data_IF_194047447139
#
_entry.id   IF_194047447139
#
_cell.length_a   1.000
_cell.length_b   1.000
_cell.length_c   1.000
_cell.angle_alpha   90.00
_cell.angle_beta   90.00
_cell.angle_gamma   90.00
#
_symmetry.space_group_name_H-M   'P 1'
#
loop_
_entity.id
_entity.type
_entity.pdbx_description
1 polymer ?
#
# COMPACT_ATOMS: atom_id res chain seq x y z
N UNK A 1 -40.19 -23.54 29.73
CA UNK A 1 -39.79 -22.54 28.19
C UNK A 1 -38.76 -20.81 28.68
N UNK A 2 -38.58 -21.26 30.13
CA UNK A 2 -37.65 -19.77 30.51
C UNK A 2 -36.19 -19.92 30.14
N UNK A 3 -35.35 -21.17 29.91
CA UNK A 3 -34.36 -21.78 29.40
C UNK A 3 -34.07 -21.13 28.17
N UNK A 4 -34.77 -21.29 27.20
CA UNK A 4 -35.07 -21.22 25.56
C UNK A 4 -34.57 -20.15 25.48
N UNK A 5 -35.12 -18.88 26.21
CA UNK A 5 -35.09 -17.28 26.15
C UNK A 5 -33.15 -16.73 25.58
N UNK A 6 -33.07 -17.56 27.53
CA UNK A 6 -31.30 -16.94 27.39
C UNK A 6 -30.81 -17.40 26.26
N UNK A 7 -30.64 -18.65 26.23
CA UNK A 7 -29.61 -19.70 25.12
C UNK A 7 -30.29 -18.86 23.86
N UNK A 8 -31.43 -18.74 23.13
CA UNK A 8 -31.59 -18.04 22.07
C UNK A 8 -30.93 -16.40 21.50
N UNK A 9 -30.78 -15.38 22.77
CA UNK A 9 -30.33 -14.20 22.93
C UNK A 9 -28.75 -14.65 23.08
N UNK A 10 -28.36 -15.62 23.51
CA UNK A 10 -26.76 -16.18 23.65
C UNK A 10 -26.36 -16.11 22.55
N UNK A 11 -27.09 -17.16 21.37
CA UNK A 11 -26.98 -17.54 20.70
C UNK A 11 -26.08 -16.61 19.44
N UNK A 12 -27.89 -15.51 18.97
CA UNK A 12 -27.67 -14.83 18.49
C UNK A 12 -26.90 -13.44 18.57
N UNK A 13 -26.28 -13.83 20.26
CA UNK A 13 -25.21 -12.83 20.56
C UNK A 13 -24.02 -13.21 20.44
N UNK A 14 -23.66 -14.01 19.90
CA UNK A 14 -22.33 -15.29 19.75
C UNK A 14 -22.33 -14.66 18.26
N UNK A 15 -23.59 -15.06 17.22
CA UNK A 15 -23.53 -15.18 16.09
C UNK A 15 -23.42 -14.07 15.51
N UNK A 16 -24.25 -12.82 16.02
CA UNK A 16 -23.18 -11.45 15.70
C UNK A 16 -22.23 -10.92 16.33
N UNK A 17 -20.85 -11.68 17.26
CA UNK A 17 -20.23 -10.98 17.99
C UNK A 17 -19.34 -11.91 17.08
N UNK A 18 -19.88 -12.97 16.05
CA UNK A 18 -18.58 -13.98 15.87
C UNK A 18 -17.73 -13.47 14.36
N UNK A 19 -16.55 -13.21 14.69
CA UNK A 19 -15.86 -13.01 13.28
C UNK A 19 -16.28 -11.81 12.82
N UNK A 20 -16.14 -10.74 13.60
CA UNK A 20 -16.67 -9.13 12.68
C UNK A 20 -15.62 -8.96 11.88
N UNK A 21 -14.30 -9.12 11.59
CA UNK A 21 -13.58 -9.19 10.52
C UNK A 21 -13.28 -9.84 9.16
N UNK A 22 -14.82 -11.59 8.85
CA UNK A 22 -15.27 -11.86 8.17
C UNK A 22 -16.38 -11.21 6.87
N UNK A 23 -16.61 -9.68 7.73
CA UNK A 23 -18.03 -9.02 6.69
C UNK A 23 -17.42 -7.73 6.76
N UNK A 24 -15.74 -7.44 6.41
CA UNK A 24 -15.25 -6.28 6.01
C UNK A 24 -15.71 -5.50 4.35
N UNK A 25 -15.86 -6.78 3.52
CA UNK A 25 -16.51 -6.24 2.44
C UNK A 25 -18.11 -5.66 2.38
N UNK A 26 -18.62 -5.66 3.72
CA UNK A 26 -20.20 -4.71 3.70
C UNK A 26 -19.33 -3.34 4.15
N UNK A 27 -18.25 -3.00 4.73
CA UNK A 27 -18.06 -1.54 4.52
C UNK A 27 -17.27 -1.19 3.62
N UNK A 28 -17.33 0.23 3.45
CA UNK A 28 -17.12 0.63 2.44
C UNK A 28 -15.92 1.63 2.30
N UNK A 29 -14.69 1.67 2.19
CA UNK A 29 -13.59 2.90 2.45
C UNK A 29 -13.17 3.50 1.50
N UNK A 30 -13.10 4.83 1.59
CA UNK A 30 -12.48 5.50 0.50
C UNK A 30 -11.32 5.86 0.34
N UNK A 31 -10.36 5.81 -0.91
CA UNK A 31 -8.87 5.53 -0.65
C UNK A 31 -8.88 7.47 -2.08
N UNK A 32 -8.15 8.11 -1.33
CA UNK A 32 -8.09 9.07 -2.08
C UNK A 32 -6.46 9.40 -2.77
N UNK A 33 -6.06 9.69 -3.77
CA UNK A 33 -4.73 8.90 -4.04
C UNK A 33 -4.06 11.00 -4.68
N UNK A 34 -3.40 11.43 -3.93
CA UNK A 34 -2.81 13.06 -4.51
C UNK A 34 -0.92 12.45 -4.90
N UNK A 35 -0.88 11.00 -4.83
CA UNK A 35 0.73 11.20 -4.89
C UNK A 35 1.28 11.67 -6.20
N UNK A 36 2.61 12.03 -6.73
CA UNK A 36 3.37 12.89 -7.50
C UNK A 36 3.91 11.49 -8.26
N UNK A 37 3.82 10.72 -9.02
CA UNK A 37 5.39 9.60 -9.14
C UNK A 37 6.43 10.70 -9.17
N UNK A 38 7.27 9.96 -8.93
CA UNK A 38 8.82 10.21 -8.91
C UNK A 38 9.43 9.57 -10.48
N UNK A 39 10.67 10.55 -10.84
CA UNK A 39 11.64 9.58 -12.20
C UNK A 39 12.96 9.04 -11.77
N UNK A 40 13.17 8.33 -11.11
CA UNK A 40 14.56 7.59 -10.53
C UNK A 40 15.05 6.71 -12.08
N UNK A 41 16.51 7.35 -12.17
CA UNK A 41 17.17 6.29 -13.43
C UNK A 41 16.40 6.52 -14.69
N UNK A 42 15.47 7.30 -15.55
CA UNK A 42 14.62 7.42 -16.39
C UNK A 42 13.25 6.31 -16.13
N UNK A 43 12.58 6.00 -15.06
CA UNK A 43 11.84 4.90 -14.59
C UNK A 43 11.01 5.64 -13.72
N UNK A 44 9.74 5.89 -14.49
CA UNK A 44 8.28 6.32 -13.40
C UNK A 44 8.40 5.10 -12.26
N UNK A 45 8.25 5.34 -11.03
CA UNK A 45 7.70 5.21 -10.16
C UNK A 45 6.80 5.51 -9.07
N UNK A 46 5.10 4.96 -9.66
CA UNK A 46 3.98 5.52 -9.22
C UNK A 46 3.92 4.72 -7.98
N UNK A 47 4.23 4.92 -6.80
CA UNK A 47 4.17 4.57 -5.87
C UNK A 47 2.65 4.65 -5.31
N UNK A 48 2.26 5.70 -5.44
CA UNK A 48 0.89 5.90 -4.99
C UNK A 48 -0.28 5.45 -5.40
N UNK A 49 -0.15 5.05 -6.74
CA UNK A 49 -0.97 4.28 -7.67
C UNK A 49 -0.88 2.78 -7.69
N UNK A 50 0.20 2.38 -7.17
CA UNK A 50 0.51 0.80 -6.97
C UNK A 50 -0.18 0.26 -5.65
N UNK A 51 -0.02 1.33 -4.26
CA UNK A 51 -0.62 1.43 -3.48
C UNK A 51 -1.94 1.21 -3.35
N UNK A 52 -2.86 2.22 -4.03
CA UNK A 52 -4.22 2.28 -4.51
C UNK A 52 -4.68 0.95 -5.08
N UNK A 53 -4.17 0.26 -6.25
CA UNK A 53 -4.22 -0.80 -6.57
C UNK A 53 -3.71 -1.88 -5.67
N UNK A 54 -3.25 -2.03 -5.20
CA UNK A 54 -3.03 -3.11 -3.79
C UNK A 54 -3.99 -3.12 -2.96
N UNK A 55 -4.60 -2.36 -2.62
CA UNK A 55 -6.01 -1.97 -1.62
C UNK A 55 -7.01 -2.64 -2.19
N UNK A 56 -7.23 -1.86 -3.54
CA UNK A 56 -8.35 -2.27 -4.23
C UNK A 56 -8.44 -3.81 -4.38
N UNK A 57 -7.51 -4.10 -5.20
CA UNK A 57 -7.25 -6.00 -5.88
C UNK A 57 -7.39 -6.54 -4.03
N UNK A 58 -6.99 -6.13 -3.13
CA UNK A 58 -6.85 -7.36 -1.79
C UNK A 58 -5.68 -8.28 -1.73
N UNK A 59 -5.96 -8.84 -0.82
CA UNK A 59 -5.33 -10.07 -0.72
C UNK A 59 -5.70 -11.58 -1.16
N UNK A 60 -6.31 -11.30 -2.02
CA UNK A 60 -7.36 -12.45 -2.18
C UNK A 60 -7.70 -12.80 -1.54
N UNK A 61 -8.35 -12.41 -0.46
CA UNK A 61 -9.63 -12.94 0.62
C UNK A 61 -11.08 -12.21 0.50
N UNK A 62 -11.99 -11.71 -0.54
CA UNK A 62 -12.55 -11.21 -0.93
C UNK A 62 -13.18 -10.83 0.69
N UNK A 63 -13.57 -11.64 1.33
CA UNK A 63 -14.66 -11.42 2.60
C UNK A 63 -14.00 -10.89 3.80
N UNK A 64 -12.97 -11.12 3.62
CA UNK A 64 -11.63 -10.09 4.61
C UNK A 64 -11.05 -8.69 4.26
N UNK A 65 -11.54 -8.24 2.99
CA UNK A 65 -11.19 -6.95 2.49
C UNK A 65 -12.08 -5.85 2.48
N UNK A 66 -11.59 -4.77 2.70
CA UNK A 66 -12.88 -3.77 2.58
C UNK A 66 -13.30 -3.33 0.93
N UNK A 67 -14.35 -3.06 0.90
CA UNK A 67 -14.86 -2.42 -0.61
C UNK A 67 -14.12 -0.89 -0.69
N UNK A 68 -12.79 -1.25 -0.89
CA UNK A 68 -12.36 -0.16 -1.60
C UNK A 68 -12.65 0.98 -2.36
N UNK A 69 -13.23 2.19 -2.21
CA UNK A 69 -13.77 3.04 -3.51
C UNK A 69 -12.50 4.06 -3.66
N UNK A 70 -11.99 4.15 -4.89
CA UNK A 70 -11.46 4.97 -5.60
C UNK A 70 -11.76 6.96 -5.16
N UNK A 71 -11.57 7.90 -4.47
CA UNK A 71 -12.60 8.58 -4.65
C UNK A 71 -11.60 10.23 -4.61
N UNK A 72 -12.24 11.71 -4.78
CA UNK A 72 -11.15 12.34 -4.47
C UNK A 72 -11.54 13.35 -3.00
N UNK A 73 -10.77 13.86 -2.44
CA UNK A 73 -10.74 14.64 -1.07
C UNK A 73 -12.20 15.50 -0.53
N UNK A 74 -12.83 16.02 -1.30
CA UNK A 74 -14.42 16.69 -1.40
C UNK A 74 -15.28 15.49 -1.16
N UNK A 75 -15.43 14.11 -2.24
CA UNK A 75 -16.18 13.12 -1.94
C UNK A 75 -16.37 12.17 -0.85
N UNK A 76 -15.02 12.15 -0.61
CA UNK A 76 -14.36 11.09 0.60
C UNK A 76 -14.58 11.90 1.91
N UNK A 77 -13.96 12.94 1.61
CA UNK A 77 -14.94 13.44 3.17
C UNK A 77 -16.00 13.99 3.18
N UNK A 78 -16.90 14.06 2.56
CA UNK A 78 -18.37 14.26 2.80
C UNK A 78 -19.20 12.65 3.01
N UNK A 79 -18.45 11.56 2.68
CA UNK A 79 -18.95 9.67 2.33
C UNK A 79 -18.11 10.13 4.01
N UNK A 80 -17.39 10.14 4.25
CA UNK A 80 -17.00 9.96 5.65
C UNK A 80 -17.79 10.59 6.87
N UNK A 81 -18.59 11.95 6.56
CA UNK A 81 -19.20 12.82 7.47
C UNK A 81 -20.94 12.14 7.16
N UNK A 82 -21.60 11.54 6.07
CA UNK A 82 -22.42 10.95 6.04
C UNK A 82 -22.61 9.59 6.55
N UNK A 83 -21.79 8.59 6.78
CA UNK A 83 -21.29 7.36 6.78
C UNK A 83 -21.62 6.60 5.84
N UNK A 84 -20.76 7.15 4.51
CA UNK A 84 -20.97 6.03 3.03
C UNK A 84 -19.47 5.44 3.38
N UNK A 85 -18.74 6.22 3.91
CA UNK A 85 -17.69 5.42 4.25
C UNK A 85 -17.17 5.60 5.37
N UNK A 86 -16.61 4.08 6.14
CA UNK A 86 -16.18 4.18 7.40
C UNK A 86 -15.14 4.25 7.63
N UNK A 87 -14.08 4.57 6.44
CA UNK A 87 -12.79 5.19 6.87
C UNK A 87 -12.42 5.89 5.27
N UNK A 88 -11.46 7.23 5.57
CA UNK A 88 -10.86 7.36 4.31
C UNK A 88 -9.46 7.13 4.81
N UNK A 89 -8.66 6.78 3.45
CA UNK A 89 -7.54 6.83 3.26
C UNK A 89 -6.60 7.76 2.16
N UNK A 90 -5.43 8.81 2.59
CA UNK A 90 -5.55 9.77 1.85
C UNK A 90 -3.65 9.35 2.11
N UNK A 91 -3.34 9.23 0.18
CA UNK A 91 -2.12 9.34 -0.06
C UNK A 91 -1.28 10.43 -0.18
N UNK A 92 -0.40 11.63 0.55
CA UNK A 92 -0.34 12.25 0.20
C UNK A 92 0.91 12.80 -1.17
N UNK A 93 0.50 14.06 -1.73
CA UNK A 93 1.25 14.14 -3.14
C UNK A 93 2.78 13.94 -2.98
N UNK A 94 3.58 13.84 -2.16
CA UNK A 94 5.11 13.55 -1.83
C UNK A 94 5.20 12.26 -1.89
N UNK A 95 4.23 11.27 -1.84
CA UNK A 95 4.40 9.85 -0.80
C UNK A 95 5.52 9.16 -2.08
N UNK A 96 5.20 8.84 -3.16
CA UNK A 96 6.38 8.61 -3.83
C UNK A 96 7.98 8.75 -3.83
N UNK A 97 8.11 10.46 -3.61
CA UNK A 97 9.17 11.21 -3.54
C UNK A 97 10.07 10.64 -2.05
N UNK A 98 8.98 10.34 -1.05
CA UNK A 98 9.40 10.64 0.05
C UNK A 98 9.84 8.87 0.31
N UNK A 99 8.69 8.02 -0.21
CA UNK A 99 9.69 6.50 0.14
C UNK A 99 10.71 6.21 -0.75
N UNK A 100 10.75 6.59 -1.73
CA UNK A 100 12.42 6.18 -2.44
C UNK A 100 13.01 7.38 -2.29
N UNK A 101 13.04 8.24 -1.08
CA UNK A 101 14.08 9.11 -0.87
C UNK A 101 15.61 8.36 0.39
N UNK A 102 14.84 7.33 0.79
CA UNK A 102 15.90 6.37 1.69
C UNK A 102 17.16 5.96 0.53
N UNK A 103 17.26 6.52 -0.16
CA UNK A 103 18.49 5.99 -1.00
C UNK A 103 19.81 6.95 -0.58
N UNK A 104 19.36 8.35 0.28
CA UNK A 104 20.32 9.28 0.54
C UNK A 104 19.82 9.58 1.76
N UNK A 105 20.91 8.70 2.91
CA UNK A 105 20.42 8.67 4.28
C UNK A 105 20.46 10.65 4.68
N UNK A 106 21.07 11.10 3.98
CA UNK A 106 21.21 12.66 4.46
C UNK A 106 19.56 13.85 4.03
N UNK A 107 19.10 13.00 3.27
CA UNK A 107 17.49 13.67 2.76
C UNK A 107 16.40 12.60 2.71
N UNK A 108 16.65 11.65 3.88
CA UNK A 108 15.45 10.65 3.55
C UNK A 108 14.55 11.06 4.75
N UNK A 109 13.05 11.40 3.78
CA UNK A 109 11.60 11.49 4.44
C UNK A 109 11.27 10.40 4.54
N UNK A 110 9.99 10.50 5.77
CA UNK A 110 9.47 9.37 6.33
C UNK A 110 8.08 9.39 5.09
N UNK A 111 7.75 8.30 4.23
CA UNK A 111 6.52 8.28 3.72
C UNK A 111 5.17 8.36 4.57
N UNK A 112 3.88 9.23 4.58
CA UNK A 112 2.88 9.47 5.52
C UNK A 112 1.74 8.65 5.25
N UNK A 113 0.94 7.99 5.11
CA UNK A 113 -0.71 7.91 4.97
C UNK A 113 -1.39 8.72 5.81
N UNK A 114 -2.73 9.13 5.76
CA UNK A 114 -3.09 9.78 6.16
C UNK A 114 -4.38 8.79 6.29
N UNK A 115 -5.06 8.10 7.57
CA UNK A 115 -5.81 7.36 7.69
C UNK A 115 -7.13 8.62 8.72
N UNK A 116 -8.11 8.27 7.83
CA UNK A 116 -9.70 8.85 8.90
C UNK A 116 -10.41 8.09 9.20
N UNK A 117 -11.39 8.09 10.47
CA UNK A 117 -12.00 7.10 10.78
C UNK A 117 -13.07 8.14 11.39
N UNK A 118 -14.25 7.27 11.71
CA UNK A 118 -15.45 7.53 12.81
C UNK A 118 -15.35 7.62 14.27
N UNK A 119 -14.93 8.71 14.94
CA UNK A 119 -14.54 8.91 16.48
C UNK A 119 -14.71 7.09 16.97
N UNK A 120 -15.31 6.48 16.46
CA UNK A 120 -16.82 5.68 17.52
C UNK A 120 -16.05 4.24 16.69
N UNK A 121 -15.27 4.16 15.95
CA UNK A 121 -15.22 2.79 14.94
C UNK A 121 -13.51 1.78 15.46
N UNK A 122 -13.22 1.77 16.66
CA UNK A 122 -12.30 1.14 17.40
C UNK A 122 -11.96 -0.16 16.31
N UNK A 123 -12.56 -1.11 15.93
CA UNK A 123 -12.53 -1.83 15.28
C UNK A 123 -12.23 -2.23 13.86
N UNK A 124 -12.83 -0.86 13.17
CA UNK A 124 -12.61 -1.08 11.84
C UNK A 124 -10.91 0.10 11.93
N UNK A 125 -10.23 0.40 13.03
CA UNK A 125 -9.50 1.09 12.95
C UNK A 125 -8.52 0.10 12.61
N UNK A 126 -8.12 -0.76 13.23
CA UNK A 126 -7.02 -1.89 13.40
C UNK A 126 -7.29 -2.93 11.83
N UNK A 127 -8.35 -3.06 11.66
CA UNK A 127 -8.26 -3.69 9.93
C UNK A 127 -7.62 -2.94 9.06
N UNK A 128 -8.01 -1.30 9.09
CA UNK A 128 -7.64 -0.33 7.85
C UNK A 128 -6.44 -0.26 8.11
N UNK A 129 -5.83 -0.21 9.27
CA UNK A 129 -4.20 0.07 9.49
C UNK A 129 -3.59 -1.49 9.29
N UNK A 130 -4.20 -2.54 9.29
CA UNK A 130 -3.42 -4.00 8.71
C UNK A 130 -3.70 -3.83 7.10
N UNK A 131 -4.54 -3.44 6.27
CA UNK A 131 -4.82 -3.94 4.98
C UNK A 131 -3.55 -2.36 4.40
N UNK A 132 -3.68 -1.29 5.14
CA UNK A 132 -3.08 -0.22 4.34
C UNK A 132 -1.14 -0.30 4.50
N UNK A 133 -0.85 -1.29 6.19
CA UNK A 133 0.57 -1.49 6.18
C UNK A 133 0.66 -2.51 5.57
N UNK A 134 0.01 -3.92 5.07
CA UNK A 134 0.22 -5.25 4.12
C UNK A 134 0.45 -4.49 3.06
N UNK A 135 0.23 -3.61 1.95
CA UNK A 135 -0.92 -3.13 0.76
C UNK A 135 1.18 -2.19 0.59
N UNK A 136 1.01 -1.57 1.21
CA UNK A 136 2.23 -0.56 1.90
C UNK A 136 3.74 -1.42 1.17
N UNK A 137 3.56 -2.70 2.28
CA UNK A 137 5.03 -3.54 2.28
C UNK A 137 5.38 -3.77 1.16
N UNK A 138 3.68 -4.08 0.57
CA UNK A 138 4.29 -5.31 -0.27
C UNK A 138 4.54 -4.84 -1.85
N UNK A 139 3.95 -3.44 -2.09
CA UNK A 139 3.89 -2.11 -3.24
C UNK A 139 5.85 -2.12 -2.93
N UNK A 140 6.45 -1.50 -1.83
CA UNK A 140 7.68 -1.28 -1.59
C UNK A 140 8.24 -2.56 -1.31
N UNK A 141 8.09 -3.60 -1.42
CA UNK A 141 8.90 -4.73 -1.35
C UNK A 141 9.27 -4.85 -2.76
N UNK A 142 8.13 -4.98 -3.68
CA UNK A 142 8.16 -5.22 -4.82
C UNK A 142 9.13 -4.32 -5.86
N UNK A 143 8.35 -2.85 -5.63
CA UNK A 143 9.05 -2.13 -6.60
C UNK A 143 10.22 -1.64 -6.32
N UNK A 144 10.75 -1.20 -4.98
CA UNK A 144 12.28 -1.15 -4.54
C UNK A 144 13.15 -2.35 -4.94
N UNK A 145 12.57 -3.32 -4.78
CA UNK A 145 13.23 -4.70 -5.13
C UNK A 145 13.77 -4.50 -6.83
N UNK A 146 12.46 -4.29 -7.49
CA UNK A 146 12.44 -4.38 -9.13
C UNK A 146 14.00 -2.77 -9.60
N UNK A 147 13.41 -1.96 -9.32
CA UNK A 147 14.43 -1.11 -9.36
C UNK A 147 15.96 -0.94 -9.14
N UNK A 148 15.83 -1.32 -7.78
CA UNK A 148 17.57 -1.92 -7.11
C UNK A 148 18.09 -3.22 -8.03
N UNK A 149 17.24 -4.23 -8.46
CA UNK A 149 17.89 -5.22 -9.32
C UNK A 149 18.58 -4.98 -10.61
N UNK A 150 17.32 -3.75 -11.00
CA UNK A 150 18.02 -3.36 -12.62
C UNK A 150 18.90 -2.56 -12.69
N UNK A 151 18.85 -1.76 -11.73
CA UNK A 151 20.59 -1.32 -11.31
C UNK A 151 21.57 -1.78 -11.14
N UNK A 152 21.49 -3.03 -10.04
CA UNK A 152 22.57 -3.84 -10.33
C UNK A 152 23.00 -4.91 -11.34
N UNK A 153 21.79 -5.38 -12.26
CA UNK A 153 22.15 -5.58 -13.36
C UNK A 153 23.24 -4.77 -14.41
N UNK A 154 22.50 -3.88 -14.46
CA UNK A 154 23.07 -2.56 -15.44
C UNK A 154 24.59 -2.17 -14.75
N UNK A 155 24.60 -2.00 -13.67
CA UNK A 155 25.93 -1.76 -13.25
C UNK A 155 27.05 -2.97 -13.34
N UNK A 156 26.64 -4.28 -13.39
CA UNK A 156 27.26 -5.31 -13.68
C UNK A 156 27.43 -6.00 -15.52
N UNK A 157 26.28 -5.56 -15.87
CA UNK A 157 26.79 -5.47 -17.67
C UNK A 157 27.55 -4.30 -18.28
N UNK A 158 27.92 -3.46 -17.30
CA UNK A 158 28.98 -1.53 -17.91
C UNK A 158 30.32 -2.37 -17.08
N UNK A 159 30.41 -3.32 -15.88
CA UNK A 159 31.66 -3.47 -15.70
C UNK A 159 32.09 -4.13 -16.80
N UNK A 160 31.22 -5.22 -17.25
CA UNK A 160 31.48 -6.51 -18.09
C UNK A 160 31.72 -5.81 -19.28
N UNK A 161 31.62 -4.72 -19.69
CA UNK A 161 31.79 -4.07 -21.06
C UNK A 161 33.12 -3.39 -21.03
N UNK A 162 33.18 -3.01 -19.64
CA UNK A 162 34.79 -1.88 -19.29
C UNK A 162 36.02 -3.40 -19.26
N UNK A 163 35.80 -4.43 -18.79
CA UNK A 163 36.48 -5.33 -18.76
C UNK A 163 37.07 -5.75 -19.90
N UNK A 164 35.97 -6.15 -20.99
CA UNK A 164 36.13 -6.51 -22.02
C UNK A 164 36.95 -5.10 -22.87
N UNK A 165 36.82 -3.99 -23.03
CA UNK A 165 37.39 -2.72 -23.51
C UNK A 165 39.26 -3.01 -22.94
N UNK A 166 39.33 -2.59 -21.79
CA UNK A 166 40.39 -3.23 -20.80
C UNK A 166 41.36 -4.60 -21.84
N UNK A 167 40.87 -5.38 -21.54
CA UNK A 167 41.57 -6.78 -22.18
C UNK A 167 42.03 -6.67 -23.80
N UNK A 168 41.07 -5.91 -24.75
CA UNK A 168 40.81 -5.52 -25.43
C UNK A 168 42.55 -4.63 -25.92
N UNK A 169 42.72 -3.33 -25.04
CA UNK A 169 43.32 -2.65 -24.96
C UNK A 169 45.10 -3.44 -24.89
N UNK A 170 44.55 -4.18 -23.19
CA UNK A 170 46.09 -4.87 -23.49
C UNK A 170 46.55 -5.47 -24.17
N UNK A 171 45.91 -5.95 -25.20
CA UNK A 171 45.71 -7.35 -26.17
C UNK A 171 47.18 -6.49 -27.44
N UNK A 172 46.39 -4.91 -26.99
CA UNK A 172 46.90 -4.36 -28.44
C UNK A 172 48.35 -3.75 -28.29
N UNK A 173 48.50 -3.43 -26.61
CA UNK A 173 49.99 -3.16 -26.35
C UNK A 173 51.12 -4.55 -26.48
N UNK A 174 50.40 -5.28 -26.46
CA UNK A 174 51.31 -6.83 -26.43
C UNK A 174 51.90 -6.95 -27.72
N UNK A 175 51.47 -6.55 -29.19
CA UNK A 175 51.68 -6.32 -30.21
C UNK A 175 52.33 -5.52 -30.67
#
# INVERSE_FOLDING_TARGET
GVILLPVLIGGVLVAALYNPTERLDNLSAAIVNNDKPVTIDGQLVPLGRQLTAGLVEGNGNEDENLNWVISNTEDAAAGLADGTFRAVVTIPENFSAAATSTADPATAQQAVIDVQTPKDSLIVDDAITSQVTQAAASVMGTELSKVYLENVFLGFTTLGDRLGEAATGARALAT
#
